data_IF_562018242462
#
_entry.id   IF_562018242462
#
_cell.length_a   1.000
_cell.length_b   1.000
_cell.length_c   1.000
_cell.angle_alpha   90.00
_cell.angle_beta   90.00
_cell.angle_gamma   90.00
#
_symmetry.space_group_name_H-M   'P 1'
#
loop_
_entity.id
_entity.type
_entity.pdbx_description
1 polymer ?
#
# COMPACT_ATOMS: atom_id res chain seq x y z
N UNK A 1 0.89 -17.48 -6.58
CA UNK A 1 2.17 -17.32 -6.25
C UNK A 1 2.47 -16.19 -6.16
N UNK A 2 2.87 -16.25 -4.45
CA UNK A 2 3.03 -14.44 -3.48
C UNK A 2 4.21 -13.81 -4.34
N UNK A 3 3.73 -12.63 -4.90
CA UNK A 3 4.52 -11.78 -5.49
C UNK A 3 5.47 -10.82 -4.69
N UNK A 4 6.93 -10.75 -4.70
CA UNK A 4 7.66 -9.59 -3.65
C UNK A 4 8.28 -8.80 -4.79
N UNK A 5 7.80 -7.58 -4.00
CA UNK A 5 8.85 -6.38 -4.10
C UNK A 5 9.34 -5.50 -3.29
N UNK A 6 10.60 -5.22 -3.95
CA UNK A 6 11.88 -4.69 -3.35
C UNK A 6 11.87 -3.16 -3.73
N UNK A 7 12.22 -2.37 -2.86
CA UNK A 7 12.34 -1.12 -3.25
C UNK A 7 12.92 -0.06 -2.35
N UNK A 8 13.71 1.16 -2.53
CA UNK A 8 14.00 2.06 -1.67
C UNK A 8 12.57 3.17 -1.47
N UNK A 9 11.95 3.23 -0.47
CA UNK A 9 11.13 3.96 0.18
C UNK A 9 11.13 5.40 -0.59
N UNK A 10 10.42 6.42 -1.34
CA UNK A 10 10.41 7.63 -2.26
C UNK A 10 9.52 8.49 -1.35
N UNK A 11 10.03 9.68 -1.15
CA UNK A 11 9.10 10.78 -1.06
C UNK A 11 8.28 11.23 -1.92
N UNK A 12 7.09 11.57 -1.58
CA UNK A 12 5.66 11.76 -2.52
C UNK A 12 5.15 12.87 -2.04
N UNK A 13 3.91 13.42 -2.38
CA UNK A 13 2.60 14.42 -2.21
C UNK A 13 2.02 14.12 -0.72
N UNK A 14 2.47 12.65 -0.17
CA UNK A 14 1.74 12.48 0.79
C UNK A 14 0.99 12.72 1.44
N UNK A 15 -0.22 12.32 0.28
CA UNK A 15 -1.56 12.68 0.41
C UNK A 15 -2.08 11.62 1.45
N UNK A 16 -1.73 10.13 1.55
CA UNK A 16 -2.62 9.44 2.44
C UNK A 16 -2.14 9.74 3.80
N UNK A 17 -1.10 10.09 4.39
CA UNK A 17 -0.86 11.10 5.54
C UNK A 17 -1.86 11.90 5.70
N UNK A 18 -1.93 12.91 4.99
CA UNK A 18 -3.02 13.99 5.81
C UNK A 18 -4.14 13.22 5.77
N UNK A 19 -5.00 11.87 5.41
CA UNK A 19 -6.45 11.22 5.17
C UNK A 19 -6.02 10.22 6.60
N UNK A 20 -5.20 10.37 7.42
CA UNK A 20 -4.38 9.62 8.46
C UNK A 20 -3.96 8.01 7.88
N UNK A 21 -3.73 8.03 6.21
CA UNK A 21 -2.77 6.92 6.06
C UNK A 21 -1.56 6.91 5.48
N UNK A 22 -0.80 7.01 6.39
CA UNK A 22 0.67 7.02 5.35
C UNK A 22 0.80 5.61 4.89
N UNK A 23 1.64 6.04 3.54
CA UNK A 23 1.68 5.41 2.91
C UNK A 23 3.40 5.23 2.44
N UNK A 24 4.44 3.63 2.45
CA UNK A 24 5.61 4.05 1.91
C UNK A 24 5.57 3.44 0.14
N UNK A 25 6.29 4.41 -0.18
CA UNK A 25 6.21 4.44 -2.21
C UNK A 25 7.28 4.05 -2.81
N UNK A 26 7.31 2.64 -3.15
CA UNK A 26 8.42 1.88 -4.03
C UNK A 26 8.12 2.35 -5.69
N UNK A 27 8.90 2.16 -6.19
CA UNK A 27 8.68 2.04 -8.09
C UNK A 27 8.41 0.36 -8.40
N UNK A 28 7.44 0.44 -9.03
CA UNK A 28 7.48 -0.95 -9.47
C UNK A 28 7.45 -1.07 -11.32
N UNK A 29 7.81 -2.14 -11.54
CA UNK A 29 7.69 -2.55 -12.73
C UNK A 29 6.17 -2.34 -13.87
N UNK A 30 6.25 -1.58 -14.90
CA UNK A 30 4.84 -1.62 -15.60
C UNK A 30 3.77 -2.27 -15.58
N UNK A 31 4.30 -3.73 -16.04
CA UNK A 31 3.88 -4.95 -16.09
C UNK A 31 3.20 -5.34 -14.45
N UNK A 32 3.18 -4.67 -13.49
CA UNK A 32 2.77 -4.96 -11.93
C UNK A 32 1.30 -4.92 -12.23
N UNK A 33 0.40 -6.20 -11.90
CA UNK A 33 -1.22 -5.74 -11.99
C UNK A 33 -1.45 -4.88 -10.83
N UNK A 34 -2.27 -3.72 -11.18
CA UNK A 34 -3.05 -2.96 -10.75
C UNK A 34 -4.20 -3.17 -9.21
N UNK A 35 -3.86 -2.45 -8.39
CA UNK A 35 -5.69 -2.77 -7.61
C UNK A 35 -5.38 -2.99 -5.91
N UNK A 36 -5.53 -3.26 -5.19
CA UNK A 36 -5.03 -2.99 -3.46
C UNK A 36 -4.96 -4.56 -3.51
N UNK A 37 -4.20 -4.88 -2.33
CA UNK A 37 -3.40 -6.22 -2.30
C UNK A 37 -3.85 -5.87 -0.67
N UNK A 38 -3.57 -7.30 -0.07
CA UNK A 38 -3.15 -7.74 1.80
C UNK A 38 -1.86 -8.09 1.34
N UNK A 39 -0.94 -7.70 2.43
CA UNK A 39 0.67 -8.29 2.45
C UNK A 39 1.53 -8.01 3.67
N UNK A 40 2.06 -8.36 3.16
CA UNK A 40 3.69 -8.32 4.64
C UNK A 40 4.42 -7.17 4.28
N UNK A 41 4.72 -6.22 4.46
CA UNK A 41 5.94 -5.25 4.36
C UNK A 41 7.02 -5.54 5.81
N UNK A 42 8.12 -5.91 4.82
CA UNK A 42 9.08 -5.83 5.59
C UNK A 42 10.16 -4.72 5.70
N UNK A 43 10.71 -4.82 7.02
CA UNK A 43 11.74 -3.54 7.29
C UNK A 43 12.37 -3.63 8.41
N UNK A 44 13.72 -3.76 8.65
CA UNK A 44 14.62 -3.95 9.65
C UNK A 44 14.53 -5.29 9.99
N UNK A 45 14.18 -6.19 8.87
CA UNK A 45 14.38 -7.60 10.29
C UNK A 45 13.28 -7.60 10.41
N UNK A 46 11.93 -7.20 10.96
CA UNK A 46 10.23 -7.35 10.94
C UNK A 46 9.52 -6.66 10.21
N UNK A 47 8.42 -7.51 10.09
CA UNK A 47 7.36 -7.73 9.01
C UNK A 47 5.79 -6.86 10.04
N UNK A 48 5.60 -6.26 9.48
CA UNK A 48 3.97 -5.71 9.45
C UNK A 48 2.96 -6.04 8.52
N UNK A 49 1.83 -6.64 9.01
CA UNK A 49 0.38 -6.50 8.30
C UNK A 49 0.33 -4.95 7.16
N UNK A 50 -0.25 -5.47 5.54
CA UNK A 50 -0.34 -4.19 5.12
C UNK A 50 -1.53 -4.13 4.52
N UNK A 51 -1.76 -3.00 3.65
CA UNK A 51 -2.75 -2.85 2.79
C UNK A 51 -1.96 -2.44 1.60
N UNK A 52 -1.56 -2.33 0.48
CA UNK A 52 -0.70 -2.31 -0.91
C UNK A 52 -1.51 -1.82 -1.84
N UNK A 53 -1.54 -0.78 -2.49
CA UNK A 53 -1.78 -0.14 -3.79
C UNK A 53 -0.98 -0.39 -4.53
N UNK A 54 -1.19 -0.67 -5.70
CA UNK A 54 -0.65 -0.62 -6.66
C UNK A 54 -1.06 0.34 -8.16
N UNK A 55 -0.70 0.85 -8.74
CA UNK A 55 -0.76 1.73 -9.82
C UNK A 55 -0.11 3.04 -10.35
N UNK A 56 -0.96 3.64 -11.19
CA UNK A 56 -0.66 4.94 -11.58
C UNK A 56 -1.39 5.90 -10.71
N UNK A 57 -0.95 7.07 -10.34
CA UNK A 57 -1.70 7.99 -9.62
C UNK A 57 -1.97 9.21 -11.14
N UNK A 58 -3.21 9.19 -11.05
CA UNK A 58 -3.87 9.45 -12.39
C UNK A 58 -3.74 11.13 -12.23
N UNK A 59 -2.88 12.10 -11.38
CA UNK A 59 -3.50 13.34 -10.68
C UNK A 59 -2.47 14.20 -11.64
N UNK A 60 -1.71 13.98 -11.78
CA UNK A 60 -0.46 14.60 -12.49
C UNK A 60 0.32 14.80 -13.62
N UNK A 61 -0.27 13.56 -14.43
CA UNK A 61 1.04 13.55 -15.17
C UNK A 61 2.29 12.27 -15.29
N UNK A 62 1.79 11.77 -13.76
CA UNK A 62 3.49 10.75 -13.20
C UNK A 62 2.42 9.55 -14.08
N UNK A 63 3.95 9.03 -15.27
CA UNK A 63 3.81 7.76 -15.84
C UNK A 63 4.00 6.36 -14.74
N UNK A 64 4.73 7.16 -14.00
CA UNK A 64 5.25 5.90 -13.11
C UNK A 64 4.21 5.08 -12.08
N UNK A 65 4.18 3.91 -12.13
CA UNK A 65 3.70 2.92 -11.94
C UNK A 65 4.34 2.58 -10.45
N UNK A 66 3.89 2.94 -8.96
CA UNK A 66 4.08 2.55 -7.85
C UNK A 66 3.26 1.78 -7.01
N UNK A 67 4.03 1.07 -6.28
CA UNK A 67 3.48 0.52 -4.86
C UNK A 67 3.42 1.17 -3.40
N UNK A 68 2.26 1.59 -3.33
CA UNK A 68 2.22 2.37 -1.96
C UNK A 68 1.44 1.28 -0.86
N UNK A 69 2.31 1.10 0.03
CA UNK A 69 2.28 0.27 1.02
C UNK A 69 1.65 0.60 2.52
N UNK A 70 0.68 0.84 2.47
CA UNK A 70 0.08 1.22 4.55
C UNK A 70 0.38 0.18 5.65
N UNK A 71 1.42 0.25 5.93
CA UNK A 71 1.89 -0.92 7.66
C UNK A 71 0.97 -0.44 8.66
N UNK A 72 0.48 -1.54 9.09
CA UNK A 72 -0.40 -1.50 10.05
C UNK A 72 0.00 -1.36 11.03
N UNK A 73 -0.35 -0.46 12.18
CA UNK A 73 0.40 -0.37 13.57
C UNK A 73 1.60 0.22 13.65
N UNK A 74 2.24 0.53 12.37
CA UNK A 74 3.65 1.21 11.98
C UNK A 74 3.84 2.73 12.86
N UNK A 75 4.22 3.26 13.55
CA UNK A 75 4.77 4.58 13.78
C UNK A 75 5.93 4.74 13.09
N UNK A 76 6.50 5.62 12.66
CA UNK A 76 7.84 6.47 12.07
C UNK A 76 7.92 7.08 10.61
N UNK A 77 9.10 7.12 10.55
CA UNK A 77 9.59 7.35 9.09
C UNK A 77 10.45 6.11 8.52
N UNK A 78 9.99 5.80 7.49
CA UNK A 78 10.62 5.49 6.07
C UNK A 78 11.17 5.91 4.93
N UNK A 79 11.25 7.00 4.80
CA UNK A 79 11.89 7.54 3.42
C UNK A 79 13.30 7.23 3.41
N UNK A 80 13.66 6.92 2.46
CA UNK A 80 15.02 6.44 2.26
C UNK A 80 15.67 5.15 2.60
N UNK A 81 14.95 4.58 3.36
CA UNK A 81 14.89 2.91 4.17
C UNK A 81 14.32 1.89 3.01
N UNK A 82 15.26 1.05 2.64
CA UNK A 82 14.69 -0.45 1.45
C UNK A 82 13.91 -1.10 2.41
N UNK A 83 12.39 -1.58 1.91
CA UNK A 83 11.61 -2.16 2.33
C UNK A 83 11.31 -3.67 1.01
N UNK A 84 10.88 -4.20 1.97
CA UNK A 84 10.33 -5.87 1.04
C UNK A 84 8.87 -5.97 1.31
N UNK A 85 8.10 -5.86 0.38
CA UNK A 85 6.75 -6.24 0.21
C UNK A 85 6.20 -7.42 -0.26
N UNK A 86 5.42 -8.33 0.54
CA UNK A 86 5.16 -9.61 0.40
C UNK A 86 3.91 -9.61 -0.32
N UNK A 87 3.19 -9.60 -1.22
CA UNK A 87 1.59 -9.98 -1.33
C UNK A 87 1.30 -11.26 -1.64
N UNK A 88 0.01 -11.42 -0.66
CA UNK A 88 -0.42 -12.64 -0.39
C UNK A 88 -1.85 -12.76 -0.96
N UNK A 89 -2.63 -11.48 -1.14
CA UNK A 89 -3.88 -11.76 -1.78
C UNK A 89 -4.40 -10.75 -2.54
N UNK A 90 -4.58 -10.44 -3.50
CA UNK A 90 -5.68 -9.55 -4.32
C UNK A 90 -7.24 -9.16 -3.51
N UNK A 91 -7.23 -8.10 -2.84
CA UNK A 91 -8.49 -7.52 -2.21
C UNK A 91 -9.54 -7.05 -3.42
N UNK A 92 -9.05 -6.18 -4.01
CA UNK A 92 -9.87 -5.48 -4.99
C UNK A 92 -8.98 -5.10 -6.02
N UNK A 93 -10.08 -4.34 -7.12
CA UNK A 93 -9.30 -3.50 -8.27
C UNK A 93 -9.34 -2.42 -7.83
N UNK A 94 -8.48 -1.13 -8.36
CA UNK A 94 -8.48 -0.09 -7.97
C UNK A 94 -9.91 0.98 -8.82
N UNK A 95 -10.13 1.89 -7.85
CA UNK A 95 -11.53 2.54 -8.02
C UNK A 95 -11.54 4.01 -7.68
N UNK A 96 -11.87 5.18 -8.51
CA UNK A 96 -12.39 6.37 -8.48
C UNK A 96 -13.25 6.38 -7.41
N UNK A 97 -13.25 7.40 -6.57
CA UNK A 97 -14.06 8.05 -5.52
C UNK A 97 -14.07 9.27 -5.99
N UNK A 98 -16.04 9.78 -5.38
CA UNK A 98 -16.35 10.99 -6.12
C UNK A 98 -15.09 12.33 -4.99
N UNK A 99 -15.03 11.88 -3.90
CA UNK A 99 -14.29 12.90 -2.87
C UNK A 99 -13.75 11.69 -2.09
N UNK A 100 -13.27 12.82 -0.86
CA UNK A 100 -12.00 12.03 0.20
C UNK A 100 -12.98 11.55 1.37
N UNK A 101 -13.63 11.71 1.46
CA UNK A 101 -15.14 11.11 2.06
C UNK A 101 -15.38 9.82 2.19
N UNK A 102 -15.68 9.44 1.04
CA UNK A 102 -16.09 8.32 -0.30
C UNK A 102 -14.38 7.21 -0.03
N UNK A 103 -13.42 7.85 -0.37
CA UNK A 103 -11.97 7.52 -0.28
C UNK A 103 -11.79 7.11 1.28
N UNK A 104 -11.43 7.93 2.22
CA UNK A 104 -12.28 7.65 3.88
C UNK A 104 -13.12 6.08 4.18
N UNK A 105 -13.72 6.46 3.81
CA UNK A 105 -14.87 4.94 4.24
C UNK A 105 -14.43 3.84 3.24
N UNK A 106 -13.96 3.65 2.05
CA UNK A 106 -13.39 2.46 1.85
C UNK A 106 -12.04 2.53 2.59
N UNK A 107 -11.32 3.10 2.78
CA UNK A 107 -9.71 2.84 3.38
C UNK A 107 -10.25 2.33 5.00
N UNK A 108 -11.00 2.61 5.32
CA UNK A 108 -11.47 1.91 6.76
C UNK A 108 -11.94 0.48 6.39
N UNK A 109 -13.05 0.47 5.62
CA UNK A 109 -13.31 -1.26 5.00
C UNK A 109 -12.09 -1.74 4.38
N UNK A 110 -10.66 -1.49 4.07
CA UNK A 110 -9.85 -2.43 3.53
C UNK A 110 -9.54 -2.75 5.11
N UNK A 111 -9.01 -1.69 5.61
CA UNK A 111 -8.18 -1.90 7.02
C UNK A 111 -8.56 -2.96 7.46
N UNK A 112 -10.55 -3.00 7.95
CA UNK A 112 -11.33 -3.71 8.74
C UNK A 112 -10.66 -5.28 8.09
N UNK A 113 -10.90 -5.40 6.98
CA UNK A 113 -11.11 -6.88 6.14
C UNK A 113 -9.34 -7.06 6.11
N UNK A 114 -8.22 -6.47 5.70
CA UNK A 114 -6.62 -6.96 6.09
C UNK A 114 -7.00 -7.76 7.47
N UNK A 115 -7.46 -6.85 8.66
CA UNK A 115 -7.61 -7.30 10.06
C UNK A 115 -8.04 -8.65 9.67
N UNK A 116 -8.78 -8.33 10.07
CA UNK A 116 -9.54 -9.73 9.73
C UNK A 116 -9.01 -10.77 8.75
N UNK A 117 -8.49 -10.75 7.58
CA UNK A 117 -7.39 -11.32 6.89
C UNK A 117 -6.41 -12.55 7.99
N UNK A 118 -5.66 -11.41 8.45
CA UNK A 118 -4.74 -12.08 9.47
C UNK A 118 -5.05 -12.15 10.60
N UNK A 119 -6.30 -12.17 11.28
CA UNK A 119 -6.76 -13.41 11.92
C UNK A 119 -6.51 -14.43 12.02
N UNK A 120 -7.68 -14.57 10.51
CA UNK A 120 -8.06 -15.93 10.24
C UNK A 120 -6.86 -17.09 9.71
N UNK A 121 -5.91 -16.57 9.87
CA UNK A 121 -3.89 -17.33 9.43
C UNK A 121 -3.28 -17.38 10.92
N UNK A 122 -3.89 -17.07 11.89
CA UNK A 122 -3.52 -17.63 13.00
C UNK A 122 -3.93 -18.91 13.58
#
# INVERSE_FOLDING_TARGET
MTSRLTGIVQKHLGRGARLGYPTANIAVAPEAEEGVFFGLTGLEGKNWPSIIFIGTPETFGDTEKRAESHLLDFTGDLYGKEITIEILQKHRDNQKFPDAEALIAQMEQDEAAVREFFKKKE
#
